data_IF_858531184416
#
_entry.id   IF_858531184416
#
_cell.length_a   1.000
_cell.length_b   1.000
_cell.length_c   1.000
_cell.angle_alpha   90.00
_cell.angle_beta   90.00
_cell.angle_gamma   90.00
#
_symmetry.space_group_name_H-M   'P 1'
#
loop_
_entity.id
_entity.type
_entity.pdbx_description
1 polymer ?
#
# COMPACT_ATOMS: atom_id res chain seq x y z
N UNK A 1 24.91 -13.31 -12.42
CA UNK A 1 24.96 -12.26 -11.61
C UNK A 1 24.94 -12.73 -9.85
N UNK A 2 26.04 -11.93 -9.58
CA UNK A 2 25.76 -12.11 -8.09
C UNK A 2 24.69 -11.57 -6.93
N UNK A 3 24.43 -12.31 -6.18
CA UNK A 3 23.37 -11.82 -5.42
C UNK A 3 23.63 -10.70 -4.38
N UNK A 4 24.57 -9.66 -4.40
CA UNK A 4 24.66 -8.73 -3.75
C UNK A 4 24.03 -7.57 -5.09
N UNK A 5 24.35 -7.71 -6.42
CA UNK A 5 23.63 -7.25 -7.78
C UNK A 5 22.38 -6.52 -7.72
N UNK A 6 21.79 -7.67 -7.44
CA UNK A 6 20.18 -7.46 -7.52
C UNK A 6 19.70 -7.41 -6.01
N UNK A 7 20.22 -6.86 -5.12
CA UNK A 7 19.57 -6.62 -4.04
C UNK A 7 19.81 -4.89 -3.83
N UNK A 8 21.31 -4.33 -4.49
CA UNK A 8 20.96 -3.25 -4.67
C UNK A 8 20.23 -2.31 -6.20
N UNK A 9 19.99 -3.22 -6.80
CA UNK A 9 19.04 -2.90 -7.77
C UNK A 9 17.67 -2.53 -7.75
N UNK A 10 17.02 -3.58 -6.67
CA UNK A 10 15.98 -3.67 -5.78
C UNK A 10 16.14 -2.45 -5.00
N UNK A 11 16.64 -2.14 -3.95
CA UNK A 11 16.47 -1.01 -3.10
C UNK A 11 16.45 0.42 -3.83
N UNK A 12 16.84 0.73 -4.91
CA UNK A 12 17.46 1.39 -5.30
C UNK A 12 15.36 1.73 -6.40
N UNK A 13 15.22 0.72 -6.75
CA UNK A 13 13.81 0.66 -7.53
C UNK A 13 12.49 1.01 -7.09
N UNK A 14 12.97 0.54 -5.27
CA UNK A 14 11.91 1.40 -4.77
C UNK A 14 11.72 2.43 -4.12
N UNK A 15 13.52 2.75 -3.76
CA UNK A 15 13.69 4.50 -3.91
C UNK A 15 12.91 4.79 -4.95
N UNK A 16 13.12 4.69 -6.29
CA UNK A 16 12.82 5.36 -7.44
C UNK A 16 10.61 5.34 -7.40
N UNK A 17 10.13 4.31 -7.29
CA UNK A 17 8.90 3.49 -7.08
C UNK A 17 7.84 4.01 -6.27
N UNK A 18 9.00 4.76 -4.92
CA UNK A 18 8.43 5.50 -3.83
C UNK A 18 7.31 6.17 -4.02
N UNK A 19 8.08 7.30 -5.08
CA UNK A 19 7.10 8.52 -5.40
C UNK A 19 5.93 8.20 -5.58
N UNK A 20 5.93 7.51 -7.01
CA UNK A 20 5.16 6.95 -7.56
C UNK A 20 3.80 6.36 -6.58
N UNK A 21 4.55 5.27 -6.08
CA UNK A 21 3.34 4.37 -5.14
C UNK A 21 2.59 5.42 -4.50
N UNK A 22 3.28 6.28 -3.52
CA UNK A 22 2.60 7.33 -2.48
C UNK A 22 1.74 8.06 -3.24
N UNK A 23 1.90 8.49 -4.64
CA UNK A 23 0.62 9.10 -5.33
C UNK A 23 -0.32 8.66 -6.00
N UNK A 24 0.33 7.76 -7.06
CA UNK A 24 -0.99 6.66 -7.56
C UNK A 24 -1.52 6.16 -7.06
N UNK A 25 -1.10 5.03 -6.19
CA UNK A 25 -1.84 4.39 -5.51
C UNK A 25 -2.88 4.39 -4.82
N UNK A 26 -2.94 5.81 -4.38
CA UNK A 26 -4.24 6.39 -3.15
C UNK A 26 -5.29 6.38 -4.44
N UNK A 27 -4.83 7.57 -5.25
CA UNK A 27 -5.32 8.05 -6.55
C UNK A 27 -6.15 6.83 -7.47
N UNK A 28 -5.86 5.65 -7.67
CA UNK A 28 -5.85 4.57 -7.70
C UNK A 28 -6.89 3.93 -7.13
N UNK A 29 -6.95 3.50 -6.14
CA UNK A 29 -7.45 3.41 -4.92
C UNK A 29 -8.89 3.75 -4.50
N UNK A 30 -9.18 4.97 -5.03
CA UNK A 30 -10.07 6.18 -4.79
C UNK A 30 -10.74 5.80 -6.09
N UNK A 31 -10.39 5.93 -7.60
CA UNK A 31 -10.79 5.68 -8.49
C UNK A 31 -11.47 4.29 -8.63
N UNK A 32 -10.95 3.14 -8.01
CA UNK A 32 -11.49 1.94 -7.72
C UNK A 32 -12.92 1.86 -7.27
N UNK A 33 -12.81 2.69 -5.89
CA UNK A 33 -14.05 3.12 -5.10
C UNK A 33 -15.31 4.09 -5.53
N UNK A 34 -14.74 4.65 -6.51
CA UNK A 34 -15.71 5.95 -7.98
C UNK A 34 -16.68 4.56 -8.40
N UNK A 35 -16.30 3.15 -8.59
CA UNK A 35 -16.51 2.33 -9.50
C UNK A 35 -17.89 1.90 -8.71
N UNK A 36 -17.62 1.82 -7.70
CA UNK A 36 -18.16 0.80 -6.98
C UNK A 36 -19.81 1.02 -7.16
N UNK A 37 -20.93 0.63 -6.38
CA UNK A 37 -22.15 1.01 -6.78
C UNK A 37 -22.41 2.16 -5.19
N UNK A 38 -23.57 2.81 -5.08
CA UNK A 38 -23.83 3.62 -4.03
C UNK A 38 -23.59 5.36 -4.88
N UNK A 39 -24.39 5.94 -4.49
CA UNK A 39 -24.54 7.17 -5.02
C UNK A 39 -23.72 8.23 -3.96
N UNK A 40 -24.77 8.37 -2.68
CA UNK A 40 -23.49 9.27 -1.76
C UNK A 40 -22.30 9.35 -1.28
N UNK A 41 -21.19 8.13 -1.47
CA UNK A 41 -20.14 7.76 -1.04
C UNK A 41 -19.43 7.96 -2.34
N UNK A 42 -19.97 8.16 -3.51
CA UNK A 42 -19.12 8.44 -4.78
C UNK A 42 -19.23 10.24 -4.79
N UNK A 43 -20.43 10.80 -4.26
CA UNK A 43 -20.42 12.19 -3.90
C UNK A 43 -19.46 12.81 -3.11
N UNK A 44 -19.12 12.26 -1.88
CA UNK A 44 -18.40 12.57 -0.98
C UNK A 44 -16.73 12.08 -1.34
N UNK A 45 -16.52 11.22 -1.98
CA UNK A 45 -15.13 10.78 -2.44
C UNK A 45 -14.59 11.85 -3.43
N UNK A 46 -15.75 12.23 -4.30
CA UNK A 46 -15.59 13.24 -5.52
C UNK A 46 -15.58 14.49 -4.89
N UNK A 47 -15.65 14.98 -3.86
CA UNK A 47 -15.63 16.38 -3.31
C UNK A 47 -14.25 16.26 -2.27
N UNK A 48 -13.95 15.52 -2.19
CA UNK A 48 -12.99 14.88 -1.02
C UNK A 48 -12.07 14.30 -1.33
N UNK A 49 -11.80 13.73 -2.54
CA UNK A 49 -10.05 12.87 -3.01
C UNK A 49 -8.94 13.68 -3.58
N UNK A 50 -9.17 14.78 -3.75
CA UNK A 50 -8.08 15.53 -3.76
C UNK A 50 -7.59 15.74 -2.16
N UNK A 51 -7.75 15.72 -1.35
CA UNK A 51 -7.55 16.33 -0.42
C UNK A 51 -7.02 14.94 0.47
N UNK A 52 -7.87 13.76 0.61
CA UNK A 52 -7.31 12.71 0.90
C UNK A 52 -6.15 11.84 -0.04
N UNK A 53 -6.63 12.26 -1.51
CA UNK A 53 -4.73 11.86 -2.33
C UNK A 53 -3.96 12.54 -1.21
N UNK A 54 -3.70 14.00 -1.66
CA UNK A 54 -2.70 14.85 -0.93
C UNK A 54 -2.44 14.37 0.56
N UNK A 55 -3.23 13.98 1.49
CA UNK A 55 -3.11 13.58 2.59
C UNK A 55 -2.31 11.97 2.53
N UNK A 56 -2.61 11.35 2.14
CA UNK A 56 -1.93 9.94 2.16
C UNK A 56 -0.89 10.05 1.20
N UNK A 57 -0.64 11.03 0.51
CA UNK A 57 0.88 11.19 -0.71
C UNK A 57 1.52 12.12 0.40
N UNK A 58 1.30 12.77 1.07
CA UNK A 58 2.07 13.56 2.16
C UNK A 58 2.49 12.49 3.34
N UNK A 59 1.75 12.32 3.87
CA UNK A 59 2.16 10.55 5.00
C UNK A 59 2.75 9.66 4.33
N UNK A 60 2.58 8.99 3.05
CA UNK A 60 3.41 8.46 2.44
C UNK A 60 4.99 8.65 2.35
N UNK A 61 4.88 9.94 1.79
CA UNK A 61 6.41 10.52 1.32
C UNK A 61 6.87 10.77 2.43
N UNK A 62 6.49 11.28 4.03
CA UNK A 62 7.00 11.39 5.07
C UNK A 62 8.36 10.59 5.21
N UNK A 63 8.51 9.11 5.57
CA UNK A 63 9.82 8.75 5.94
C UNK A 63 10.20 8.47 4.50
N UNK A 64 10.10 8.71 3.62
CA UNK A 64 11.20 8.81 2.66
C UNK A 64 12.19 10.47 2.71
N UNK A 65 11.45 11.26 3.29
CA UNK A 65 11.33 12.28 3.05
C UNK A 65 12.66 12.57 4.08
N UNK A 66 12.59 12.23 5.27
CA UNK A 66 13.40 12.20 6.85
C UNK A 66 14.79 11.47 6.27
N UNK A 67 14.93 10.09 5.40
CA UNK A 67 15.65 9.39 4.90
C UNK A 67 16.87 10.18 4.22
N UNK A 68 15.83 10.78 3.62
CA UNK A 68 16.53 12.22 2.46
C UNK A 68 17.56 12.53 3.20
N UNK A 69 16.79 13.58 3.90
CA UNK A 69 17.69 14.78 4.91
C UNK A 69 18.68 13.90 5.61
N UNK A 70 18.77 12.90 6.11
CA UNK A 70 19.58 12.09 6.92
C UNK A 70 20.86 11.80 5.98
N UNK A 71 20.59 11.99 4.54
CA UNK A 71 21.98 11.50 3.38
C UNK A 71 21.65 10.14 3.17
N UNK A 72 20.16 9.37 2.80
CA UNK A 72 20.21 8.10 2.60
C UNK A 72 19.94 8.41 0.47
N UNK A 73 20.75 8.05 -0.28
CA UNK A 73 20.80 7.79 -1.38
C UNK A 73 20.32 6.74 -1.98
N UNK A 74 19.45 5.92 -1.26
CA UNK A 74 18.53 4.53 -1.48
C UNK A 74 18.15 3.92 -0.07
N UNK A 75 16.64 3.10 -0.59
CA UNK A 75 16.13 3.08 0.85
C UNK A 75 16.73 1.60 1.30
N UNK A 76 16.74 1.61 2.45
CA UNK A 76 17.48 0.64 3.42
C UNK A 76 16.42 -0.77 3.41
N UNK A 77 16.43 -2.21 3.35
CA UNK A 77 16.37 -3.14 3.37
C UNK A 77 15.28 -3.61 4.05
N UNK A 78 15.21 -2.68 5.19
CA UNK A 78 14.08 -3.42 6.50
C UNK A 78 13.06 -2.49 5.90
N UNK A 79 13.46 -1.04 5.57
CA UNK A 79 12.01 0.01 5.55
C UNK A 79 11.64 -0.32 4.19
N UNK A 80 12.25 -0.63 3.07
CA UNK A 80 11.46 -1.44 1.94
C UNK A 80 10.61 -2.61 2.13
N UNK A 81 11.25 -3.25 2.88
CA UNK A 81 10.08 -4.38 3.42
C UNK A 81 8.52 -4.02 3.73
N UNK A 82 9.26 -3.44 4.67
CA UNK A 82 8.01 -2.81 5.82
C UNK A 82 7.20 -1.64 4.60
N UNK A 83 7.74 -0.52 3.39
CA UNK A 83 7.12 0.13 3.03
C UNK A 83 6.44 -0.98 2.06
N UNK A 84 6.60 -2.23 1.84
CA UNK A 84 5.77 -2.92 0.55
C UNK A 84 4.69 -3.57 1.33
N UNK A 85 4.65 -4.06 2.43
CA UNK A 85 3.88 -4.61 3.95
C UNK A 85 2.50 -3.55 3.77
N UNK A 86 3.21 -2.31 4.12
CA UNK A 86 2.73 -1.40 4.19
C UNK A 86 1.42 -1.05 2.95
N UNK A 87 1.81 -0.90 1.99
CA UNK A 87 0.72 -0.55 0.93
C UNK A 87 -0.06 -1.73 0.45
N UNK A 88 0.19 -2.82 0.73
CA UNK A 88 -0.32 -4.35 0.89
C UNK A 88 -1.54 -4.06 1.27
N UNK A 89 -1.35 -3.72 2.69
CA UNK A 89 -2.40 -3.91 3.71
C UNK A 89 -3.40 -2.32 3.93
N UNK A 90 -2.53 -1.75 2.86
CA UNK A 90 -3.65 -0.29 3.11
C UNK A 90 -4.33 -0.43 1.86
N UNK A 91 -3.59 -0.99 0.35
CA UNK A 91 -4.58 -1.34 -0.64
C UNK A 91 -6.07 -2.17 0.02
N UNK A 92 -5.61 -3.22 0.34
CA UNK A 92 -6.66 -4.89 1.24
C UNK A 92 -7.70 -3.88 2.34
N UNK A 93 -7.14 -2.75 3.05
CA UNK A 93 -7.93 -2.52 3.51
C UNK A 93 -9.00 -0.78 3.00
N UNK A 94 -8.58 -0.03 2.25
CA UNK A 94 -9.46 0.79 1.41
C UNK A 94 -10.03 -0.10 0.65
N UNK A 95 -9.72 -1.24 -0.42
CA UNK A 95 -10.53 -1.70 -0.98
C UNK A 95 -11.31 -2.99 -0.23
N UNK A 96 -11.36 -3.43 1.05
CA UNK A 96 -12.07 -4.23 1.83
C UNK A 96 -13.15 -3.21 2.59
N UNK A 97 -12.50 -2.14 2.81
CA UNK A 97 -13.70 -1.55 3.68
C UNK A 97 -15.29 -1.41 2.87
N UNK A 98 -16.77 -1.57 3.25
CA UNK A 98 -17.78 -1.37 3.18
C UNK A 98 -18.04 0.29 2.68
N UNK A 99 -19.19 0.20 1.56
CA UNK A 99 -19.71 1.27 1.69
C UNK A 99 -20.81 1.14 2.66
N UNK A 100 -21.48 2.82 2.71
CA UNK A 100 -22.43 2.73 3.22
C UNK A 100 -23.73 3.95 2.58
N UNK A 101 -24.80 3.74 2.51
CA UNK A 101 -26.13 4.43 1.82
C UNK A 101 -27.21 4.34 2.60
N UNK A 102 -28.06 5.82 2.58
CA UNK A 102 -29.22 5.75 3.04
C UNK A 102 -29.86 3.95 2.89
N UNK A 103 -29.87 3.68 2.04
CA UNK A 103 -30.30 2.14 1.45
C UNK A 103 -30.13 1.19 2.33
N UNK A 104 -29.04 1.16 2.46
CA UNK A 104 -27.80 0.05 3.42
C UNK A 104 -26.69 0.09 2.80
N UNK A 105 -25.96 -0.80 3.70
CA UNK A 105 -24.64 -1.22 3.63
C UNK A 105 -23.92 -1.36 1.86
N UNK A 106 -22.93 -0.75 0.98
CA UNK A 106 -22.99 -1.35 -0.16
C UNK A 106 -21.67 -2.50 -0.13
N UNK A 107 -21.81 -3.32 -0.57
CA UNK A 107 -20.73 -4.46 -0.65
C UNK A 107 -19.04 -3.42 -1.24
N UNK A 108 -18.11 -3.46 -0.25
CA UNK A 108 -16.49 -3.66 -0.77
C UNK A 108 -16.20 -3.76 -2.04
N UNK A 109 -15.51 -3.47 -2.84
CA UNK A 109 -14.96 -3.62 -3.90
C UNK A 109 -13.99 -5.11 -3.84
N UNK A 110 -13.51 -5.24 -2.69
CA UNK A 110 -12.78 -6.72 -2.66
C UNK A 110 -13.92 -7.71 -2.21
N UNK A 111 -15.49 -7.28 -1.43
CA UNK A 111 -16.37 -7.89 -1.09
C UNK A 111 -16.45 -8.94 -2.88
N UNK A 112 -16.78 -7.57 -3.77
CA UNK A 112 -17.84 -8.07 -5.19
C UNK A 112 -15.93 -8.40 -6.05
N UNK A 113 -15.39 -8.87 -5.75
CA UNK A 113 -13.80 -9.11 -6.32
C UNK A 113 -13.75 -11.05 -5.72
N UNK A 114 -14.26 -11.33 -4.48
CA UNK A 114 -13.88 -12.09 -3.71
C UNK A 114 -15.18 -12.63 -3.06
N UNK A 115 -16.21 -12.96 -3.84
CA UNK A 115 -17.59 -13.46 -3.42
C UNK A 115 -17.34 -15.24 -2.36
N UNK A 116 -16.66 -15.09 -2.73
CA UNK A 116 -16.12 -16.51 -1.63
C UNK A 116 -15.70 -16.61 -0.32
N UNK A 117 -15.42 -15.84 0.13
CA UNK A 117 -14.41 -15.01 1.02
C UNK A 117 -15.46 -15.47 2.33
N UNK A 118 -16.98 -14.89 1.93
CA UNK A 118 -18.20 -14.86 3.06
C UNK A 118 -17.60 -13.41 3.65
N UNK A 119 -19.15 -13.11 4.11
CA UNK A 119 -19.00 -11.90 5.12
C UNK A 119 -18.38 -11.66 6.11
N UNK A 120 -18.21 -12.86 6.85
CA UNK A 120 -16.91 -12.70 8.28
C UNK A 120 -15.90 -12.85 8.07
N UNK A 121 -15.15 -13.91 7.19
CA UNK A 121 -14.17 -13.70 6.70
C UNK A 121 -13.29 -12.48 5.99
N UNK A 122 -14.14 -11.64 5.22
CA UNK A 122 -13.58 -10.37 5.00
C UNK A 122 -13.52 -9.23 5.87
N UNK A 123 -14.58 -9.47 6.56
CA UNK A 123 -14.14 -8.18 7.65
C UNK A 123 -13.38 -8.80 8.57
N UNK A 124 -12.96 -9.54 8.65
CA UNK A 124 -11.75 -10.00 9.70
C UNK A 124 -10.47 -9.65 8.63
N UNK A 125 -10.44 -9.59 7.53
CA UNK A 125 -8.93 -10.05 6.76
C UNK A 125 -8.97 -8.11 6.71
N UNK A 126 -10.17 -7.01 6.86
CA UNK A 126 -9.93 -5.69 6.83
C UNK A 126 -9.77 -5.38 7.78
N UNK A 127 -10.37 -5.79 8.55
CA UNK A 127 -9.55 -5.50 10.26
C UNK A 127 -8.44 -5.75 10.61
N UNK A 128 -7.83 -6.93 10.28
CA UNK A 128 -6.36 -7.11 10.13
C UNK A 128 -5.66 -6.33 9.28
N UNK A 129 -5.94 -6.01 8.13
CA UNK A 129 -5.81 -4.85 7.45
C UNK A 129 -5.07 -3.48 7.89
N UNK A 130 -6.32 -3.44 8.30
CA UNK A 130 -5.98 -1.76 8.99
C UNK A 130 -5.59 -1.52 10.16
N UNK A 131 -5.14 -3.20 10.78
CA UNK A 131 -4.51 -3.11 12.09
C UNK A 131 -3.08 -3.48 11.60
N UNK A 132 -2.24 -3.80 10.46
CA UNK A 132 -1.35 -4.02 9.83
C UNK A 132 -0.88 -2.53 9.12
N UNK A 133 -1.86 -1.79 8.31
CA UNK A 133 -1.45 -0.79 8.02
C UNK A 133 -1.59 0.18 8.75
N UNK A 134 -1.68 0.16 10.32
CA UNK A 134 -1.39 1.66 11.37
C UNK A 134 0.08 1.15 12.13
N UNK A 135 0.16 -0.18 12.42
CA UNK A 135 1.88 -0.63 13.13
C UNK A 135 2.62 -0.54 11.53
N UNK A 136 2.60 -0.62 10.65
CA UNK A 136 3.58 -0.77 9.28
C UNK A 136 3.88 0.42 9.21
N UNK A 137 2.69 1.58 9.21
CA UNK A 137 3.36 2.84 9.22
C UNK A 137 3.92 3.34 10.50
N UNK A 138 3.54 3.07 11.43
CA UNK A 138 4.61 3.35 12.90
C UNK A 138 5.98 2.98 12.57
N UNK A 139 6.20 1.47 12.35
CA UNK A 139 7.30 1.01 11.64
C UNK A 139 8.09 1.62 10.52
N UNK A 140 7.47 2.16 9.92
CA UNK A 140 8.35 2.54 8.80
C UNK A 140 8.67 4.05 9.24
N UNK A 141 8.17 5.26 10.00
CA UNK A 141 8.48 5.93 10.98
C UNK A 141 9.65 5.65 11.67
N UNK A 142 9.95 5.10 12.51
CA UNK A 142 10.40 4.30 13.73
C UNK A 142 11.61 3.96 12.86
N UNK A 143 12.23 3.02 11.93
CA UNK A 143 12.56 2.97 10.67
C UNK A 143 13.17 3.58 10.08
N UNK A 144 12.69 5.21 9.36
CA UNK A 144 13.50 6.13 9.26
C UNK A 144 14.20 6.87 10.13
N UNK A 145 13.49 7.50 11.03
CA UNK A 145 14.28 8.20 12.22
C UNK A 145 15.33 7.09 12.94
N UNK A 146 15.53 6.25 13.03
CA UNK A 146 16.38 5.30 13.69
C UNK A 146 17.62 4.28 13.28
N UNK A 147 17.40 4.19 12.17
CA UNK A 147 17.81 3.12 11.23
C UNK A 147 19.64 4.33 10.65
N UNK A 148 20.65 3.36 11.00
CA UNK A 148 21.55 3.99 11.10
C UNK A 148 22.55 4.02 9.72
N UNK A 149 23.14 5.42 9.01
CA UNK A 149 23.24 5.55 7.88
C UNK A 149 24.05 4.21 7.09
N UNK A 150 25.05 3.90 8.09
CA UNK A 150 26.10 2.96 7.91
C UNK A 150 25.39 1.75 7.60
N UNK A 151 24.38 1.46 7.87
CA UNK A 151 23.73 0.40 7.64
C UNK A 151 22.91 0.35 6.42
N UNK A 152 23.30 1.26 5.41
CA UNK A 152 23.12 1.24 3.67
C UNK A 152 23.28 -0.05 3.01
N UNK A 153 24.39 -0.91 3.38
CA UNK A 153 24.88 -2.22 3.07
C UNK A 153 23.52 -3.89 3.33
N UNK A 154 23.26 -3.34 4.51
CA UNK A 154 22.25 -4.85 4.90
C UNK A 154 20.98 -5.18 3.59
N UNK A 155 21.20 -6.35 3.56
CA UNK A 155 19.87 -7.12 2.29
C UNK A 155 18.52 -7.15 2.43
N UNK A 156 17.83 -6.67 1.66
CA UNK A 156 16.71 -6.89 1.69
C UNK A 156 16.86 -8.21 0.64
N UNK A 157 15.99 -9.73 0.83
CA UNK A 157 16.13 -10.60 0.13
C UNK A 157 15.17 -10.28 -1.25
N UNK A 158 15.47 -11.07 -2.10
CA UNK A 158 14.84 -10.91 -3.35
C UNK A 158 13.43 -11.18 -3.55
N UNK A 159 12.75 -12.43 -2.25
CA UNK A 159 11.89 -13.32 -2.21
C UNK A 159 11.08 -11.69 -1.94
N UNK A 160 11.21 -10.99 -1.13
CA UNK A 160 10.31 -9.96 0.08
C UNK A 160 9.77 -8.92 -1.15
N UNK A 161 10.78 -8.75 -2.52
CA UNK A 161 10.25 -7.51 -3.87
C UNK A 161 9.16 -8.97 -4.80
N UNK A 162 9.54 -10.61 -5.08
CA UNK A 162 9.03 -11.46 -5.76
C UNK A 162 7.20 -11.00 -5.01
N UNK A 163 7.09 -11.36 -3.80
CA UNK A 163 6.17 -11.26 -2.83
C UNK A 163 5.31 -9.77 -3.50
N UNK A 164 6.01 -9.03 -3.37
CA UNK A 164 5.07 -7.58 -3.71
C UNK A 164 5.14 -6.93 -5.15
N UNK A 165 5.36 -8.12 -6.18
CA UNK A 165 5.63 -7.39 -7.79
C UNK A 165 4.46 -8.83 -8.23
N UNK A 166 4.40 -10.04 -7.30
CA UNK A 166 3.36 -11.30 -7.77
C UNK A 166 2.06 -10.99 -7.76
N UNK A 167 1.66 -10.30 -6.37
CA UNK A 167 0.46 -9.99 -5.78
C UNK A 167 -0.27 -9.06 -6.89
N UNK A 168 0.03 -7.95 -7.45
CA UNK A 168 -0.84 -7.55 -7.99
C UNK A 168 -0.60 -7.80 -9.41
N UNK A 169 -0.40 -8.74 -9.41
CA UNK A 169 -0.38 -9.75 -11.13
C UNK A 169 -1.60 -10.41 -10.85
N UNK A 170 -1.61 -11.66 -9.72
CA UNK A 170 -2.19 -12.87 -9.46
C UNK A 170 -3.25 -11.81 -9.20
N UNK A 171 -3.80 -10.75 -8.50
CA UNK A 171 -5.08 -10.01 -7.99
C UNK A 171 -5.38 -9.22 -9.43
N UNK A 172 -4.75 -9.10 -10.48
CA UNK A 172 -5.51 -8.34 -11.36
C UNK A 172 -5.71 -9.67 -12.28
N UNK A 173 -5.09 -10.98 -12.48
CA UNK A 173 -4.78 -12.02 -13.72
C UNK A 173 -5.78 -13.15 -12.84
N UNK A 174 -6.73 -13.28 -11.68
CA UNK A 174 -7.10 -13.59 -10.99
C UNK A 174 -8.72 -12.55 -11.38
N UNK A 175 -8.84 -11.23 -11.46
CA UNK A 175 -10.03 -11.08 -11.77
C UNK A 175 -10.66 -10.62 -13.39
N UNK A 176 -8.94 -11.22 -14.42
CA UNK A 176 -9.18 -11.28 -15.59
C UNK A 176 -9.82 -12.61 -16.81
N UNK A 177 -9.78 -13.64 -15.38
CA UNK A 177 -9.68 -14.77 -15.46
C UNK A 177 -11.25 -15.66 -15.32
N UNK A 178 -12.01 -14.77 -15.13
CA UNK A 178 -13.32 -14.53 -14.39
C UNK A 178 -14.17 -13.49 -14.84
#
# INVERSE_FOLDING_TARGET
MPLAAKVATSNRLTWNMWLWLVWLLPAVLIGIKMFAPGGQEKLFLMLLSPIIILLAGLLGWLPRFVLKKRGFGYSPSGVSAVFAVHWWAFSLCVLGIDGADHMGPIPSPLSLAMPFLGDEIGSDVVRLSMAVTGLSYAALVVLAIFTPVQTQQRRASWTAWVAVAVTPLILIGLGALI
#
